data_IF_553946169613
#
_entry.id   IF_553946169613
#
_cell.length_a   1.000
_cell.length_b   1.000
_cell.length_c   1.000
_cell.angle_alpha   90.00
_cell.angle_beta   90.00
_cell.angle_gamma   90.00
#
_symmetry.space_group_name_H-M   'P 1'
#
loop_
_entity.id
_entity.type
_entity.pdbx_description
1 polymer ?
#
# COMPACT_ATOMS: atom_id res chain seq x y z
N UNK A 1 -9.33 -10.00 -8.88
CA UNK A 1 -8.97 -9.38 -8.04
C UNK A 1 -8.46 -7.85 -8.15
N UNK A 2 -8.76 -7.27 -6.98
CA UNK A 2 -7.95 -6.11 -6.89
C UNK A 2 -6.54 -6.15 -7.04
N UNK A 3 -5.72 -4.58 -7.59
CA UNK A 3 -3.95 -5.29 -7.58
C UNK A 3 -3.42 -3.49 -7.04
N UNK A 4 -2.47 -3.77 -6.65
CA UNK A 4 -1.88 -2.64 -6.04
C UNK A 4 -0.82 -1.90 -6.80
N UNK A 5 -0.71 -0.69 -7.38
CA UNK A 5 0.82 -0.31 -7.76
C UNK A 5 1.73 0.79 -7.28
N UNK A 6 2.60 0.55 -6.84
CA UNK A 6 3.75 1.69 -6.39
C UNK A 6 4.65 2.42 -7.39
N UNK A 7 4.02 4.18 -7.10
CA UNK A 7 3.91 4.65 -7.76
C UNK A 7 5.01 5.84 -7.44
N UNK A 8 5.45 6.54 -7.86
CA UNK A 8 6.73 7.74 -6.82
C UNK A 8 6.15 8.92 -7.62
N UNK A 9 6.19 9.60 -7.08
CA UNK A 9 6.28 11.26 -7.52
C UNK A 9 7.91 11.75 -7.78
N UNK A 10 8.03 11.97 -9.15
CA UNK A 10 9.16 12.40 -9.37
C UNK A 10 9.66 11.66 -11.25
N UNK A 11 9.00 10.59 -11.28
CA UNK A 11 9.46 10.23 -12.62
C UNK A 11 8.00 9.53 -12.91
N UNK A 12 8.21 9.30 -14.39
CA UNK A 12 6.68 8.50 -15.33
C UNK A 12 7.77 7.32 -15.33
N UNK A 13 7.62 6.19 -14.89
CA UNK A 13 7.75 5.43 -14.97
C UNK A 13 7.40 4.93 -16.50
N UNK A 14 7.96 5.24 -17.41
CA UNK A 14 7.72 5.21 -18.88
C UNK A 14 7.90 3.74 -19.08
N UNK A 15 6.50 3.34 -19.63
CA UNK A 15 6.43 1.67 -19.86
C UNK A 15 6.75 0.92 -18.99
N UNK A 16 5.56 0.54 -17.97
CA UNK A 16 5.34 -0.41 -17.25
C UNK A 16 3.83 -0.98 -17.59
N UNK A 17 4.02 -1.61 -18.32
CA UNK A 17 2.53 -2.99 -18.51
C UNK A 17 2.28 -3.65 -17.57
N UNK A 18 1.54 -4.51 -17.61
CA UNK A 18 1.61 -5.34 -16.00
C UNK A 18 2.17 -5.96 -15.00
N UNK A 19 2.99 -5.79 -15.11
CA UNK A 19 4.10 -6.44 -14.23
C UNK A 19 4.57 -5.49 -12.89
N UNK A 20 3.79 -4.13 -13.44
CA UNK A 20 4.00 -2.90 -11.76
C UNK A 20 2.64 -3.41 -11.15
N UNK A 21 1.95 -4.34 -11.40
CA UNK A 21 0.57 -4.74 -10.81
C UNK A 21 0.59 -6.16 -9.68
N UNK A 22 0.63 -5.36 -8.28
CA UNK A 22 0.72 -6.50 -7.55
C UNK A 22 -0.59 -7.00 -7.40
N UNK A 23 -1.34 -8.49 -7.39
CA UNK A 23 -2.41 -8.57 -7.12
C UNK A 23 -2.60 -8.65 -6.10
N UNK A 24 -4.18 -8.23 -5.09
CA UNK A 24 -4.78 -8.34 -3.66
C UNK A 24 -5.20 -9.98 -3.56
N UNK A 25 -4.75 -10.90 -4.22
CA UNK A 25 -5.29 -12.29 -3.98
C UNK A 25 -4.73 -13.01 -2.71
N UNK A 26 -3.27 -12.57 -2.29
CA UNK A 26 -2.94 -12.23 -0.68
C UNK A 26 -2.43 -10.89 -0.14
N UNK A 27 -2.49 -10.99 1.10
CA UNK A 27 -2.39 -9.91 2.37
C UNK A 27 -0.79 -9.43 1.34
N UNK A 28 -0.61 -8.33 1.13
CA UNK A 28 0.38 -7.19 0.84
C UNK A 28 0.87 -6.51 1.74
N UNK A 29 2.28 -6.42 2.29
CA UNK A 29 3.32 -5.78 3.73
C UNK A 29 4.17 -5.10 2.73
N UNK A 30 3.65 -3.89 2.59
CA UNK A 30 4.75 -2.62 2.33
C UNK A 30 5.65 -1.84 3.55
N UNK A 31 7.06 -2.11 3.17
CA UNK A 31 7.51 -1.08 3.48
C UNK A 31 9.07 -1.08 3.26
N UNK A 32 10.14 -0.29 3.74
CA UNK A 32 11.40 -0.09 3.70
C UNK A 32 12.50 -1.18 3.84
N UNK A 33 11.94 -2.03 4.56
CA UNK A 33 12.68 -3.69 5.27
C UNK A 33 11.59 -4.18 5.56
N UNK A 34 10.27 -5.06 5.56
CA UNK A 34 9.38 -5.14 5.53
C UNK A 34 9.40 -6.79 6.00
N UNK A 35 8.57 -7.16 6.99
CA UNK A 35 8.80 -8.74 7.68
C UNK A 35 7.55 -9.41 7.68
N UNK A 36 7.16 -10.44 7.59
CA UNK A 36 6.23 -11.02 7.70
C UNK A 36 5.42 -10.87 9.51
N UNK A 37 4.49 -11.07 9.60
CA UNK A 37 3.42 -10.94 10.97
C UNK A 37 4.02 -12.44 11.65
N UNK A 38 3.98 -11.98 12.97
CA UNK A 38 4.97 -13.11 13.61
C UNK A 38 3.90 -14.65 13.75
N UNK A 39 2.48 -14.39 13.66
CA UNK A 39 1.31 -15.66 13.23
C UNK A 39 1.04 -15.01 11.78
N UNK A 40 1.18 -16.15 10.49
CA UNK A 40 0.26 -15.54 10.03
C UNK A 40 -0.91 -16.78 9.21
N UNK A 41 -2.46 -16.25 9.35
CA UNK A 41 -3.27 -16.56 9.24
C UNK A 41 -3.94 -16.85 7.80
N UNK A 42 -3.89 -17.88 7.14
CA UNK A 42 -4.21 -17.98 5.61
C UNK A 42 -3.34 -17.96 4.70
N UNK A 43 -3.05 -17.26 3.37
CA UNK A 43 -2.07 -17.02 2.33
C UNK A 43 -0.63 -15.97 3.18
N UNK A 44 0.17 -16.90 2.85
CA UNK A 44 1.54 -16.09 3.06
C UNK A 44 1.54 -14.60 2.59
N UNK A 45 2.16 -13.26 3.03
CA UNK A 45 1.98 -12.19 2.45
C UNK A 45 3.05 -11.91 1.49
N UNK A 46 2.61 -10.78 0.67
CA UNK A 46 3.65 -10.99 -0.68
C UNK A 46 4.35 -9.51 0.23
N UNK A 47 5.85 -9.59 0.76
CA UNK A 47 6.59 -8.17 0.69
C UNK A 47 6.97 -7.63 -0.37
N UNK A 48 6.95 -6.19 -0.06
CA UNK A 48 6.91 -5.18 -1.09
C UNK A 48 7.95 -4.28 -0.86
N UNK A 49 9.26 -3.73 -0.57
CA UNK A 49 10.29 -3.60 -0.44
C UNK A 49 10.11 -2.15 -1.58
N UNK A 50 10.11 -1.36 -0.66
CA UNK A 50 10.03 0.67 -1.37
C UNK A 50 11.45 1.03 -0.69
N UNK A 51 12.17 1.99 -1.50
CA UNK A 51 13.52 2.94 -1.42
C UNK A 51 12.73 3.47 -0.15
N UNK A 52 13.22 4.49 0.73
CA UNK A 52 12.95 5.26 1.38
C UNK A 52 15.17 5.73 2.19
N UNK A 53 14.86 7.20 1.00
CA UNK A 53 16.08 7.65 1.32
C UNK A 53 16.23 8.68 2.30
N UNK A 54 15.43 9.01 2.36
CA UNK A 54 15.10 10.19 3.74
C UNK A 54 14.55 9.64 4.81
N UNK A 55 14.07 8.03 5.15
CA UNK A 55 13.82 7.43 5.83
C UNK A 55 12.87 7.41 6.70
N UNK A 56 11.57 8.16 5.97
CA UNK A 56 10.66 8.25 6.11
C UNK A 56 9.43 6.90 6.42
N UNK A 57 9.73 5.85 5.56
CA UNK A 57 8.76 4.72 5.17
C UNK A 57 9.60 4.23 6.61
N UNK A 58 8.44 3.55 7.62
CA UNK A 58 8.72 2.34 8.46
C UNK A 58 9.04 1.10 7.69
N UNK A 59 10.28 0.41 8.38
CA UNK A 59 10.76 -1.33 7.93
C UNK A 59 9.48 -2.09 7.39
N UNK A 60 8.67 -1.87 8.15
CA UNK A 60 7.32 -2.49 7.95
C UNK A 60 6.16 -1.18 8.24
N UNK A 61 5.21 -0.87 6.96
CA UNK A 61 4.31 0.64 7.41
C UNK A 61 3.19 -0.01 6.61
N UNK A 62 2.78 -0.57 5.73
CA UNK A 62 1.63 -0.55 5.91
C UNK A 62 1.24 -2.36 4.96
N UNK A 63 -0.24 -2.41 5.19
CA UNK A 63 -0.83 -3.95 5.13
C UNK A 63 -2.09 -3.43 3.96
N UNK A 64 -2.16 -3.95 2.92
CA UNK A 64 -3.15 -4.04 2.41
C UNK A 64 -3.56 -5.37 2.06
N UNK A 65 -4.60 -5.46 1.90
CA UNK A 65 -6.02 -7.03 2.26
C UNK A 65 -6.80 -7.03 1.09
N UNK A 66 -7.69 -7.67 0.55
CA UNK A 66 -8.98 -7.72 0.03
C UNK A 66 -9.63 -8.87 0.86
N UNK A 67 -10.52 -8.72 1.03
CA UNK A 67 -11.53 -8.94 1.67
C UNK A 67 -13.10 -9.08 1.25
N UNK A 68 -13.88 -10.17 0.42
CA UNK A 68 -14.78 -10.46 0.16
C UNK A 68 -15.38 -9.20 -1.12
N UNK A 69 -14.04 -8.60 -1.96
CA UNK A 69 -14.14 -7.64 -3.11
C UNK A 69 -14.07 -6.54 -2.21
N UNK A 70 -13.47 -5.94 -1.02
CA UNK A 70 -13.04 -4.89 -0.79
C UNK A 70 -11.99 -4.89 -0.11
N UNK A 71 -11.04 -3.84 -0.68
CA UNK A 71 -9.46 -3.46 -0.39
C UNK A 71 -9.83 -3.01 1.19
N UNK A 72 -8.64 -3.51 2.34
CA UNK A 72 -8.78 -2.69 3.19
C UNK A 72 -6.88 -2.53 3.42
N UNK A 73 -6.65 -1.41 4.02
CA UNK A 73 -5.50 -0.54 4.40
C UNK A 73 -5.55 -0.19 5.55
N UNK A 74 -4.61 -0.62 6.42
CA UNK A 74 -3.93 -0.81 7.43
C UNK A 74 -2.41 0.02 7.97
N UNK A 75 -2.24 0.97 8.82
CA UNK A 75 -1.06 1.38 9.13
C UNK A 75 -0.57 0.35 10.33
N UNK A 76 0.89 0.07 9.64
CA UNK A 76 1.03 -0.82 11.14
C UNK A 76 2.24 0.08 11.70
N UNK A 77 1.82 0.53 12.27
CA UNK A 77 1.86 1.61 13.55
C UNK A 77 2.80 2.62 12.94
N UNK A 78 3.51 2.89 11.66
CA UNK A 78 4.19 3.78 11.09
C UNK A 78 4.72 5.10 12.02
N UNK A 79 6.16 5.47 11.88
CA UNK A 79 6.47 6.61 12.40
C UNK A 79 5.71 7.88 11.93
N UNK A 80 5.29 8.26 10.75
CA UNK A 80 5.49 9.33 10.16
C UNK A 80 3.96 9.32 9.49
N UNK A 81 3.40 7.88 10.04
CA UNK A 81 1.63 8.03 9.27
C UNK A 81 1.45 7.71 7.87
N UNK A 82 0.24 7.23 7.39
CA UNK A 82 0.00 6.91 6.31
C UNK A 82 -1.07 8.04 5.90
N UNK A 83 -1.07 8.80 4.42
CA UNK A 83 -2.25 9.57 4.00
C UNK A 83 -2.91 8.80 2.45
N UNK A 84 -4.00 9.10 2.97
CA UNK A 84 -4.98 8.50 2.02
C UNK A 84 -5.69 9.05 1.05
N UNK A 85 -5.63 9.20 -0.40
CA UNK A 85 -6.68 10.34 -1.04
C UNK A 85 -7.75 9.33 -1.65
N UNK A 86 -9.11 9.39 -1.64
CA UNK A 86 -9.57 8.38 -2.50
C UNK A 86 -10.37 9.21 -3.55
N UNK A 87 -10.93 8.73 -4.81
CA UNK A 87 -10.82 9.22 -5.51
C UNK A 87 -12.05 10.05 -5.82
N UNK A 88 -12.20 11.66 -5.90
CA UNK A 88 -12.96 12.69 -5.63
C UNK A 88 -13.36 13.58 -3.72
N UNK A 89 -12.36 12.92 -3.22
CA UNK A 89 -12.48 13.35 -1.94
C UNK A 89 -11.30 13.90 -0.97
N UNK A 90 -11.35 14.26 -0.50
CA UNK A 90 -10.39 15.03 0.76
C UNK A 90 -9.42 13.66 1.02
N UNK A 91 -7.85 14.23 1.43
CA UNK A 91 -6.90 13.92 1.92
C UNK A 91 -7.24 13.44 3.33
N UNK A 92 -7.00 11.87 4.16
CA UNK A 92 -7.43 11.57 5.22
C UNK A 92 -6.09 10.51 5.26
N UNK A 93 -5.66 11.51 7.02
CA UNK A 93 -4.16 10.67 7.56
C UNK A 93 -5.22 9.85 8.30
N UNK A 94 -4.56 8.54 8.22
CA UNK A 94 -4.10 7.41 8.99
C UNK A 94 -3.68 7.65 10.39
N UNK A 95 -4.12 7.08 11.39
CA UNK A 95 -2.97 7.02 12.70
C UNK A 95 -2.64 5.30 13.01
N UNK A 96 -1.28 5.69 13.59
CA UNK A 96 -0.73 3.85 13.75
C UNK A 96 -1.30 3.15 13.89
N UNK A 97 -1.97 2.06 13.11
CA UNK A 97 -2.60 1.36 14.24
C UNK A 97 -3.64 0.91 12.99
N UNK A 98 -4.41 2.59 12.33
CA UNK A 98 -5.46 2.61 12.13
C UNK A 98 -6.20 1.64 10.57
N UNK A 99 -6.79 1.59 10.53
CA UNK A 99 -7.58 0.33 9.10
C UNK A 99 -8.87 1.56 8.50
N UNK A 100 -8.52 1.25 6.83
CA UNK A 100 -9.44 2.36 6.52
C UNK A 100 -9.96 1.03 4.86
N UNK A 101 -11.28 0.88 4.71
CA UNK A 101 -11.24 0.80 3.44
C UNK A 101 -11.52 1.31 2.37
N UNK A 102 -11.19 1.00 1.74
CA UNK A 102 -10.64 2.13 0.13
C UNK A 102 -10.92 1.13 -0.87
N UNK A 103 -11.53 2.60 -2.32
CA UNK A 103 -11.79 1.82 -3.21
C UNK A 103 -11.05 1.92 -4.23
N UNK A 104 -10.75 1.33 -5.79
CA UNK A 104 -10.20 1.57 -6.66
C UNK A 104 -10.06 3.03 -7.00
N UNK A 105 -9.00 3.30 -7.63
CA UNK A 105 -8.19 5.19 -7.75
C UNK A 105 -8.24 5.71 -6.36
N UNK A 106 -8.10 4.80 -5.51
CA UNK A 106 -7.44 5.52 -4.36
C UNK A 106 -5.94 5.25 -4.25
N UNK A 107 -5.24 6.64 -4.11
CA UNK A 107 -3.74 7.04 -3.48
C UNK A 107 -3.63 7.26 -2.05
N UNK A 108 -2.27 6.43 -1.82
CA UNK A 108 -1.81 6.17 -0.74
C UNK A 108 -0.48 6.40 -0.54
N UNK A 109 -0.14 7.36 0.29
CA UNK A 109 1.10 8.17 0.30
C UNK A 109 2.03 7.23 1.63
N UNK A 110 2.55 7.01 1.76
CA UNK A 110 3.48 6.40 3.13
C UNK A 110 4.42 7.28 3.12
N UNK A 111 5.19 8.03 2.51
CA UNK A 111 6.55 8.98 2.41
C UNK A 111 7.88 8.76 1.19
N UNK A 112 8.73 9.47 1.35
CA UNK A 112 9.72 9.19 0.36
C UNK A 112 8.76 9.87 -1.09
N UNK A 113 7.82 10.20 -1.47
CA UNK A 113 7.08 10.62 -2.14
C UNK A 113 6.65 9.24 -3.03
N UNK A 114 6.64 7.76 -2.37
CA UNK A 114 6.03 6.99 -2.25
C UNK A 114 4.85 7.07 -2.39
N UNK A 115 3.74 6.57 -3.39
CA UNK A 115 2.25 6.57 -3.60
C UNK A 115 2.06 4.79 -4.00
N UNK A 116 1.22 3.88 -3.13
CA UNK A 116 0.34 3.41 -3.78
C UNK A 116 -1.00 3.36 -4.18
N UNK A 117 -1.08 3.03 -5.66
CA UNK A 117 -2.87 2.95 -6.14
C UNK A 117 -3.18 2.06 -5.92
N UNK A 118 -4.46 1.79 -5.84
CA UNK A 118 -5.62 1.12 -6.05
C UNK A 118 -6.38 0.55 -7.33
N UNK A 119 -5.87 -0.39 -7.95
CA UNK A 119 -6.39 -0.51 -9.21
C UNK A 119 -7.41 -1.52 -9.35
N UNK A 120 -9.10 -1.53 -10.29
CA UNK A 120 -9.74 -1.99 -10.51
C UNK A 120 -9.09 -3.15 -10.67
N UNK A 121 -10.23 -4.48 -10.26
CA UNK A 121 -9.68 -5.76 -10.81
C UNK A 121 -10.44 -5.98 -12.30
N UNK A 122 -9.62 -6.75 -12.92
CA UNK A 122 -9.86 -7.00 -14.28
C UNK A 122 -10.69 -8.33 -14.12
#
# INVERSE_FOLDING_TARGET
VHAVRVVRDGAPHLEAADADRIPLDAPVIVGRRPRPPRVIRGAAPRLVTVPSPLGEISGTHLALRQDSGVVVVTDLDSTNGTVVLAPGAERLALRPGESLVVVPGTRIDIGDGVVLEILSAR
#
